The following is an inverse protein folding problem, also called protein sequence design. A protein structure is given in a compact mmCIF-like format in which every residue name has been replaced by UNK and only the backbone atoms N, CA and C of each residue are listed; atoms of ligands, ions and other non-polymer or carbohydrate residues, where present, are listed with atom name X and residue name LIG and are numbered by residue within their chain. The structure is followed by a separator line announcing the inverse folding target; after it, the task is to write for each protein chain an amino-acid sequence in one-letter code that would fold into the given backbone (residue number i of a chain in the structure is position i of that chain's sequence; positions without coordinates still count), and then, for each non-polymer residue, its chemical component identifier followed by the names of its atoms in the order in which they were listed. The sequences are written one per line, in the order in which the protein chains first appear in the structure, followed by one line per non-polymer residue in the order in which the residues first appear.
data_IF_370638149239
#
_entry.id   IF_370638149239
#
_cell.length_a   1.000
_cell.length_b   1.000
_cell.length_c   1.000
_cell.angle_alpha   90.00
_cell.angle_beta   90.00
_cell.angle_gamma   90.00
#
_symmetry.space_group_name_H-M   'P 1'
#
loop_
_entity.id
_entity.type
_entity.pdbx_description
1 polymer ?
#
# COMPACT_ATOMS: atom_id res chain seq x y z
N UNK A 1 14.29 37.56 -4.85
CA UNK A 1 13.26 38.61 -4.69
C UNK A 1 12.59 36.76 -5.70
N UNK A 2 11.91 36.34 -4.68
CA UNK A 2 12.06 35.01 -5.44
C UNK A 2 10.52 35.11 -5.94
N UNK A 3 10.29 35.69 -6.87
CA UNK A 3 8.64 35.65 -7.44
C UNK A 3 8.40 34.66 -8.46
N UNK A 4 7.52 33.72 -7.78
CA UNK A 4 6.63 32.89 -9.11
C UNK A 4 7.00 31.91 -9.56
N UNK A 5 7.44 30.65 -8.73
CA UNK A 5 6.89 29.07 -9.63
C UNK A 5 6.32 28.11 -8.68
N UNK A 6 5.22 28.47 -7.96
CA UNK A 6 3.84 27.84 -7.18
C UNK A 6 2.58 28.19 -8.00
N UNK A 7 2.29 27.21 -9.27
CA UNK A 7 1.10 26.63 -8.83
C UNK A 7 1.00 25.66 -10.15
N UNK A 8 1.92 24.36 -10.12
CA UNK A 8 1.50 23.29 -11.02
C UNK A 8 1.32 22.35 -10.41
N UNK A 9 1.71 22.40 -9.29
CA UNK A 9 2.18 20.88 -7.93
C UNK A 9 0.95 20.43 -7.18
N UNK A 10 -0.17 20.77 -7.59
CA UNK A 10 -1.66 20.99 -7.40
C UNK A 10 -2.75 20.16 -8.43
N UNK A 11 -2.30 19.00 -8.83
CA UNK A 11 -3.61 19.21 -9.65
C UNK A 11 -2.62 16.94 -9.79
N UNK A 12 -1.80 16.32 -9.65
CA UNK A 12 -1.86 15.26 -9.42
C UNK A 12 -1.46 14.14 -7.95
N UNK A 13 -2.88 14.35 -7.75
CA UNK A 13 -3.49 12.88 -6.88
C UNK A 13 -4.76 12.96 -6.84
N UNK A 14 -5.34 12.77 -8.09
CA UNK A 14 -6.63 12.58 -8.35
C UNK A 14 -7.08 11.27 -8.96
N UNK A 15 -6.46 10.34 -9.00
CA UNK A 15 -6.74 8.96 -9.74
C UNK A 15 -6.93 7.74 -8.21
N UNK A 16 -7.35 8.08 -7.43
CA UNK A 16 -8.03 7.04 -6.40
C UNK A 16 -9.29 6.42 -6.88
N UNK A 17 -9.01 5.45 -8.03
CA UNK A 17 -9.75 4.19 -8.30
C UNK A 17 -9.82 3.79 -7.22
N UNK A 18 -11.16 3.57 -6.18
CA UNK A 18 -11.56 3.15 -5.24
C UNK A 18 -11.86 1.22 -6.33
N UNK A 19 -10.68 0.89 -6.43
CA UNK A 19 -10.89 -0.81 -6.78
C UNK A 19 -10.81 -1.05 -5.14
N UNK A 20 -11.73 -2.12 -4.85
CA UNK A 20 -11.95 -2.77 -3.44
C UNK A 20 -10.69 -3.52 -3.55
N UNK A 21 -9.59 -3.57 -2.63
CA UNK A 21 -8.50 -4.33 -1.86
C UNK A 21 -9.55 -5.38 -1.75
N UNK A 22 -9.39 -6.43 -2.97
CA UNK A 22 -9.62 -8.01 -3.11
C UNK A 22 -9.11 -8.74 -1.74
N UNK A 23 -9.68 -8.98 -0.77
CA UNK A 23 -9.09 -9.48 0.55
C UNK A 23 -7.98 -10.62 -0.27
N UNK A 24 -6.40 -10.21 0.26
CA UNK A 24 -5.35 -10.91 -0.27
C UNK A 24 -5.91 -12.17 -0.20
N UNK A 25 -5.63 -13.32 -0.79
CA UNK A 25 -6.49 -14.74 -0.56
C UNK A 25 -4.79 -15.16 -0.30
N UNK A 26 -5.19 -15.97 0.65
CA UNK A 26 -4.23 -16.49 1.73
C UNK A 26 -3.74 -16.90 0.46
N UNK A 27 -2.08 -17.09 0.57
CA UNK A 27 -1.07 -17.69 -0.54
C UNK A 27 -1.17 -19.05 -0.97
N UNK A 28 -1.53 -19.99 0.61
CA UNK A 28 -1.49 -21.24 0.35
C UNK A 28 -3.30 -21.49 -0.32
N UNK A 29 -3.63 -21.03 -0.01
CA UNK A 29 -5.34 -21.33 -0.42
C UNK A 29 -5.11 -20.82 -1.68
N UNK A 30 -4.86 -20.10 -2.03
CA UNK A 30 -4.47 -19.91 -4.09
C UNK A 30 -3.42 -20.71 -4.76
N UNK A 31 -2.39 -21.07 -3.62
CA UNK A 31 -1.83 -22.46 -4.29
C UNK A 31 -2.66 -23.30 -4.42
N UNK A 32 -2.87 -24.26 -3.69
CA UNK A 32 -3.57 -25.30 -3.32
C UNK A 32 -5.40 -25.53 -4.69
N UNK A 33 -5.81 -24.00 -4.74
CA UNK A 33 -7.08 -23.90 -5.46
C UNK A 33 -6.32 -24.32 -7.45
N UNK A 34 -4.76 -23.60 -7.30
CA UNK A 34 -4.12 -23.77 -8.71
C UNK A 34 -4.11 -25.20 -8.92
N UNK A 35 -3.53 -26.02 -8.05
CA UNK A 35 -3.05 -27.86 -8.13
C UNK A 35 -4.26 -28.29 -8.48
N UNK A 36 -5.52 -28.09 -7.99
CA UNK A 36 -6.79 -28.69 -7.73
C UNK A 36 -7.25 -28.23 -9.23
N UNK A 37 -7.55 -27.04 -9.62
CA UNK A 37 -7.92 -26.59 -10.90
C UNK A 37 -7.49 -26.78 -12.32
N UNK A 38 -6.11 -26.76 -12.28
CA UNK A 38 -4.60 -27.31 -13.20
C UNK A 38 -4.53 -28.86 -12.94
N UNK A 39 -4.71 -29.58 -12.44
CA UNK A 39 -4.12 -31.12 -12.14
C UNK A 39 -2.70 -30.96 -12.22
N UNK A 40 -2.13 -29.75 -11.43
CA UNK A 40 -0.67 -30.15 -11.45
C UNK A 40 0.15 -31.18 -10.42
N UNK A 41 0.94 -31.45 -11.81
CA UNK A 41 1.87 -32.55 -11.03
C UNK A 41 2.65 -32.22 -9.55
N UNK A 42 3.27 -33.07 -8.77
CA UNK A 42 3.76 -32.30 -7.66
C UNK A 42 5.17 -31.63 -7.89
N UNK A 43 5.96 -31.86 -9.21
CA UNK A 43 7.09 -31.23 -9.23
C UNK A 43 6.68 -29.83 -10.19
N UNK A 44 5.39 -29.62 -10.83
CA UNK A 44 4.69 -28.61 -11.27
C UNK A 44 4.41 -27.64 -9.91
N UNK A 45 3.90 -28.26 -9.05
CA UNK A 45 3.04 -27.73 -7.27
C UNK A 45 4.45 -26.88 -7.05
N UNK A 46 5.55 -27.90 -6.67
CA UNK A 46 6.68 -27.80 -6.27
C UNK A 46 7.46 -26.17 -7.19
N UNK A 47 7.65 -26.08 -8.24
CA UNK A 47 7.99 -24.88 -9.05
C UNK A 47 6.88 -23.50 -8.98
N UNK A 48 5.66 -23.66 -8.32
CA UNK A 48 4.33 -22.93 -8.17
C UNK A 48 4.83 -22.18 -6.94
N UNK A 49 5.10 -23.25 -6.26
CA UNK A 49 5.73 -22.62 -4.39
C UNK A 49 6.54 -21.92 -4.66
N UNK A 50 7.79 -21.93 -5.07
CA UNK A 50 9.05 -21.24 -4.99
C UNK A 50 8.52 -19.86 -5.87
N UNK A 51 8.09 -19.75 -7.16
CA UNK A 51 7.51 -18.52 -7.97
C UNK A 51 7.01 -17.91 -6.92
N UNK A 52 5.68 -18.09 -5.80
CA UNK A 52 4.96 -17.56 -4.99
C UNK A 52 5.59 -16.78 -3.68
N UNK A 53 6.46 -18.06 -3.61
CA UNK A 53 7.38 -17.32 -2.51
C UNK A 53 8.51 -16.19 -2.83
N UNK A 54 9.17 -15.99 -3.89
CA UNK A 54 10.13 -15.11 -4.07
C UNK A 54 8.83 -14.53 -4.89
N UNK A 55 8.07 -13.94 -5.11
CA UNK A 55 7.12 -12.78 -5.32
C UNK A 55 6.69 -12.41 -4.09
N UNK A 56 6.36 -13.34 -2.81
CA UNK A 56 5.96 -12.61 -1.49
C UNK A 56 7.21 -12.26 -0.73
N UNK A 57 8.38 -12.57 -1.23
CA UNK A 57 9.79 -11.55 -0.28
C UNK A 57 10.05 -10.32 -1.46
N UNK A 58 9.65 -9.93 -2.48
CA UNK A 58 9.54 -9.07 -3.87
C UNK A 58 8.79 -7.97 -2.71
N UNK A 59 7.50 -8.49 -2.65
CA UNK A 59 6.34 -7.98 -2.17
C UNK A 59 6.83 -6.69 -0.76
N UNK A 60 7.13 -7.84 -0.17
CA UNK A 60 7.62 -7.37 1.48
C UNK A 60 8.30 -6.38 1.18
N UNK A 61 9.60 -6.62 0.43
CA UNK A 61 10.74 -5.52 0.36
C UNK A 61 9.99 -4.25 -0.12
N UNK A 62 9.33 -4.41 -0.96
CA UNK A 62 8.60 -3.66 -2.02
C UNK A 62 7.48 -2.66 -1.17
N UNK A 63 7.09 -3.44 0.06
CA UNK A 63 6.14 -2.52 0.77
C UNK A 63 7.35 -2.40 2.15
N UNK A 64 8.47 -2.37 2.65
CA UNK A 64 9.35 -1.99 3.25
C UNK A 64 9.64 -0.30 3.10
N UNK A 65 10.13 -0.92 1.81
CA UNK A 65 10.70 0.56 0.82
C UNK A 65 9.37 2.14 0.78
N UNK A 66 7.69 1.71 0.31
CA UNK A 66 7.19 2.22 0.38
C UNK A 66 6.53 3.20 1.66
N UNK A 67 6.72 2.06 2.76
CA UNK A 67 6.27 2.41 4.29
C UNK A 67 7.81 3.64 3.91
N UNK A 68 8.98 3.54 4.45
CA UNK A 68 9.64 4.58 4.45
C UNK A 68 9.59 5.98 3.79
N UNK A 69 9.43 5.33 2.25
CA UNK A 69 9.71 6.74 1.60
C UNK A 69 8.08 7.81 2.09
N UNK A 70 6.89 6.97 2.45
CA UNK A 70 5.74 7.48 2.79
C UNK A 70 6.07 7.97 3.91
N UNK A 71 6.72 7.70 4.77
CA UNK A 71 7.47 8.52 6.31
C UNK A 71 8.15 9.46 6.27
N UNK A 72 8.95 9.50 5.18
CA UNK A 72 9.75 10.33 4.92
C UNK A 72 9.36 11.88 4.52
N UNK A 73 8.42 11.18 3.42
CA UNK A 73 7.41 12.45 2.56
C UNK A 73 6.66 13.27 3.81
N UNK A 74 6.18 12.30 4.92
CA UNK A 74 5.23 12.97 5.90
C UNK A 74 6.73 13.89 6.73
N UNK A 75 7.32 13.38 7.20
CA UNK A 75 8.15 14.21 7.97
C UNK A 75 8.39 15.64 7.52
N UNK A 76 8.89 15.83 6.06
CA UNK A 76 9.12 16.49 5.75
C UNK A 76 7.72 17.35 5.53
N UNK A 77 7.02 17.24 5.12
CA UNK A 77 5.54 17.99 4.80
C UNK A 77 5.08 18.45 6.46
N UNK A 78 5.50 18.00 7.34
CA UNK A 78 5.41 18.54 8.82
C UNK A 78 6.25 19.20 9.35
N UNK A 79 7.31 19.29 8.44
CA UNK A 79 8.32 20.65 8.93
C UNK A 79 7.77 21.85 7.72
N UNK A 80 7.18 22.01 6.97
CA UNK A 80 6.39 23.22 6.54
C UNK A 80 4.73 23.69 6.96
N UNK A 81 4.44 22.92 8.16
CA UNK A 81 2.97 23.29 8.53
C UNK A 81 3.54 24.10 9.86
N UNK A 82 2.22 25.24 9.82
CA UNK A 82 2.19 25.77 10.47
C UNK A 82 1.53 25.01 12.11
N UNK A 83 1.87 25.19 13.47
CA UNK A 83 1.14 24.36 14.54
C UNK A 83 -0.20 24.49 14.41
N UNK A 84 -1.19 24.88 13.78
CA UNK A 84 -2.76 24.84 13.45
C UNK A 84 -2.63 23.60 12.55
N UNK A 85 -1.93 24.08 11.11
CA UNK A 85 -2.41 22.82 10.32
C UNK A 85 -1.53 21.53 10.53
N UNK A 86 -0.43 21.58 11.80
CA UNK A 86 -0.19 19.97 12.13
C UNK A 86 -1.10 19.58 12.99
N UNK A 87 -1.73 19.81 13.16
CA UNK A 87 -2.77 19.77 14.81
C UNK A 87 -4.05 18.77 13.65
N UNK A 88 -4.27 19.91 13.01
CA UNK A 88 -5.29 19.24 11.51
C UNK A 88 -5.03 17.85 10.78
N UNK A 89 -3.50 18.17 10.60
CA UNK A 89 -2.84 16.91 9.42
C UNK A 89 -3.07 15.70 10.06
N UNK A 90 -2.55 15.67 11.67
CA UNK A 90 -3.01 14.79 12.59
C UNK A 90 -3.65 14.06 12.62
N UNK A 91 -4.51 14.75 12.90
CA UNK A 91 -6.42 14.27 13.11
C UNK A 91 -6.55 13.75 11.88
N UNK A 92 -6.56 14.33 10.75
CA UNK A 92 -7.15 13.87 9.29
C UNK A 92 -6.35 12.33 8.93
N UNK A 93 -5.21 12.25 9.89
CA UNK A 93 -4.36 11.24 9.52
C UNK A 93 -4.92 9.95 10.28
N UNK A 94 -5.49 10.06 11.79
CA UNK A 94 -6.16 8.96 12.76
C UNK A 94 -7.00 9.11 12.18
N UNK A 95 -8.63 9.59 11.66
CA UNK A 95 -9.31 9.42 11.09
C UNK A 95 -9.53 8.60 9.80
N UNK A 96 -8.05 8.40 9.06
CA UNK A 96 -7.90 7.65 8.31
C UNK A 96 -7.95 6.15 8.58
N UNK A 97 -7.14 6.11 10.11
CA UNK A 97 -6.26 4.68 10.13
C UNK A 97 -7.78 3.99 11.14
N UNK A 98 -8.67 5.15 11.75
CA UNK A 98 -9.81 4.59 12.32
C UNK A 98 -10.83 4.22 11.12
N UNK A 99 -10.82 4.47 10.22
CA UNK A 99 -12.00 3.92 9.29
C UNK A 99 -11.06 3.42 8.41
N UNK A 100 -9.88 2.85 7.73
CA UNK A 100 -9.69 1.72 7.57
C UNK A 100 -9.28 0.57 8.69
N UNK A 101 -8.74 0.95 9.97
CA UNK A 101 -9.61 -0.45 10.74
C UNK A 101 -10.86 -0.86 10.77
N UNK A 102 -11.98 -0.18 10.70
CA UNK A 102 -13.15 -0.25 10.95
C UNK A 102 -13.62 -1.27 9.24
N UNK A 103 -13.15 -1.14 8.08
CA UNK A 103 -13.42 -1.66 7.07
C UNK A 103 -12.77 -2.72 6.95
N UNK A 104 -11.95 -3.52 7.84
CA UNK A 104 -10.92 -4.55 7.95
C UNK A 104 -11.54 -5.77 9.36
N UNK A 105 -12.57 -5.13 9.92
CA UNK A 105 -13.24 -5.80 11.12
C UNK A 105 -14.75 -5.97 10.69
N UNK A 106 -15.14 -5.62 9.28
CA UNK A 106 -16.36 -5.80 9.12
C UNK A 106 -16.54 -6.39 7.27
#
# INVERSE_FOLDING_TARGET
MYKRLLPQLMFLLALAVSQPARAESDPEVHQRRLREELKLTEQQSAEVRKIFEKKRGKLEALRRQKHEIVEQARDRLRALLTPEQLQKFDRLREERRQQRGHRRAH
#
